data_IF_659929074013
#
_entry.id   IF_659929074013
#
_cell.length_a   1.000
_cell.length_b   1.000
_cell.length_c   1.000
_cell.angle_alpha   90.00
_cell.angle_beta   90.00
_cell.angle_gamma   90.00
#
_symmetry.space_group_name_H-M   'P 1'
#
loop_
_entity.id
_entity.type
_entity.pdbx_description
1 polymer ?
#
# COMPACT_ATOMS: atom_id res chain seq x y z
N UNK A 1 2.58 7.11 13.43
CA UNK A 1 2.83 8.01 11.86
C UNK A 1 2.51 6.39 11.41
N UNK A 2 1.77 7.08 10.30
CA UNK A 2 1.17 6.18 9.33
C UNK A 2 2.26 5.62 7.70
N UNK A 3 3.63 4.58 7.57
CA UNK A 3 4.13 4.43 7.09
C UNK A 3 3.58 3.89 5.93
N UNK A 4 2.53 2.94 5.91
CA UNK A 4 2.33 2.59 4.88
C UNK A 4 1.32 2.96 3.77
N UNK A 5 1.94 3.18 2.71
CA UNK A 5 0.82 3.80 1.46
C UNK A 5 -0.62 3.30 1.15
N UNK A 6 -0.51 1.68 1.66
CA UNK A 6 -2.05 1.21 1.73
C UNK A 6 -2.93 1.13 2.67
N UNK A 7 -4.06 1.54 2.70
CA UNK A 7 -4.96 1.02 3.52
C UNK A 7 -5.62 -0.48 4.17
N UNK A 8 -4.85 -0.67 4.53
CA UNK A 8 -5.38 -2.52 5.21
C UNK A 8 -5.89 -2.48 6.03
N UNK A 9 -7.34 -3.66 6.18
CA UNK A 9 -7.83 -4.02 7.74
C UNK A 9 -7.10 -4.67 8.46
N UNK A 10 -7.44 -5.02 9.78
CA UNK A 10 -6.63 -5.67 10.35
C UNK A 10 -5.94 -5.01 11.78
N UNK A 11 -5.69 -3.60 11.42
CA UNK A 11 -5.65 -3.21 12.55
C UNK A 11 -3.85 -3.13 13.82
N UNK A 12 -2.95 -3.98 12.79
CA UNK A 12 -1.91 -4.31 13.11
C UNK A 12 -1.09 -3.29 13.80
N UNK A 13 -1.41 -2.55 13.29
CA UNK A 13 -0.26 -1.02 14.11
C UNK A 13 -0.48 -1.26 15.40
N UNK A 14 -1.15 -1.76 16.06
CA UNK A 14 -0.86 -1.62 17.78
C UNK A 14 0.27 -3.12 17.87
N UNK A 15 0.06 -4.04 17.00
CA UNK A 15 1.13 -4.95 17.20
C UNK A 15 2.89 -4.85 17.08
N UNK A 16 3.11 -3.17 16.71
CA UNK A 16 4.19 -2.84 15.79
C UNK A 16 4.96 -2.66 17.68
N UNK A 17 4.54 -2.33 18.68
CA UNK A 17 4.83 -2.10 20.08
C UNK A 17 5.69 -3.30 20.74
N UNK A 18 4.18 -4.67 20.49
CA UNK A 18 4.68 -6.05 20.66
C UNK A 18 6.08 -6.55 20.08
N UNK A 19 5.79 -6.83 19.13
CA UNK A 19 6.71 -7.32 17.88
C UNK A 19 8.48 -6.10 18.11
N UNK A 20 8.23 -5.08 17.99
CA UNK A 20 9.67 -4.06 19.09
C UNK A 20 9.84 -4.77 20.18
N UNK A 21 9.07 -4.94 21.09
CA UNK A 21 9.80 -5.29 22.63
C UNK A 21 9.79 -6.91 22.39
N UNK A 22 9.63 -8.01 21.76
CA UNK A 22 10.10 -9.08 21.26
C UNK A 22 11.32 -9.17 20.24
N UNK A 23 11.36 -8.36 19.95
CA UNK A 23 13.00 -8.34 18.74
C UNK A 23 14.06 -8.01 19.66
N UNK A 24 13.90 -6.86 20.83
CA UNK A 24 14.34 -6.15 22.02
C UNK A 24 14.68 -7.64 22.76
N UNK A 25 13.79 -8.01 23.78
CA UNK A 25 14.18 -8.73 24.45
C UNK A 25 15.18 -10.44 23.96
N UNK A 26 14.64 -10.49 22.86
CA UNK A 26 15.13 -11.60 21.77
C UNK A 26 17.06 -11.12 21.13
N UNK A 27 17.22 -10.02 21.58
CA UNK A 27 18.64 -9.34 20.68
C UNK A 27 18.97 -9.48 19.90
N UNK A 28 17.40 -9.47 18.37
CA UNK A 28 17.30 -9.63 17.45
C UNK A 28 17.45 -8.27 16.50
N UNK A 29 17.46 -7.04 17.55
CA UNK A 29 17.60 -5.94 17.01
C UNK A 29 18.56 -5.79 15.41
N UNK A 30 18.19 -4.90 14.32
CA UNK A 30 19.48 -5.12 13.67
C UNK A 30 19.26 -6.06 12.57
N UNK A 31 18.51 -7.04 12.82
CA UNK A 31 18.33 -8.30 11.86
C UNK A 31 17.51 -7.94 10.72
N UNK A 32 16.90 -8.99 10.29
CA UNK A 32 15.95 -8.97 9.09
C UNK A 32 14.44 -9.15 9.23
N UNK A 33 13.06 -8.63 9.28
CA UNK A 33 12.04 -9.27 9.67
C UNK A 33 11.11 -9.70 8.52
N UNK A 34 10.93 -10.82 8.35
CA UNK A 34 10.25 -11.55 6.86
C UNK A 34 8.85 -11.73 7.38
N UNK A 35 7.63 -10.75 6.49
CA UNK A 35 6.51 -10.54 7.13
C UNK A 35 5.89 -11.81 5.47
N UNK A 36 5.67 -12.60 6.06
CA UNK A 36 4.57 -13.74 5.04
C UNK A 36 3.39 -13.12 4.42
N UNK A 37 2.83 -12.24 5.02
CA UNK A 37 1.50 -11.93 4.81
C UNK A 37 0.98 -10.29 4.62
N UNK A 38 1.92 -9.85 4.08
CA UNK A 38 2.59 -8.38 4.14
C UNK A 38 0.86 -7.73 4.51
N UNK A 39 0.06 -7.88 3.40
CA UNK A 39 -0.60 -6.73 2.85
C UNK A 39 -0.46 -5.28 3.17
N UNK A 40 -0.82 -4.50 4.14
CA UNK A 40 -0.24 -3.53 4.00
C UNK A 40 1.17 -3.09 4.69
N UNK A 41 1.66 -3.99 5.65
CA UNK A 41 3.70 -4.21 5.51
C UNK A 41 3.31 -2.99 6.96
N UNK A 42 1.97 -2.94 8.05
CA UNK A 42 2.40 -1.92 8.70
C UNK A 42 3.34 -2.11 9.40
N UNK A 43 3.33 -3.60 9.89
CA UNK A 43 4.65 -3.98 11.11
C UNK A 43 5.92 -3.81 10.49
N UNK A 44 6.15 -4.45 9.65
CA UNK A 44 7.36 -4.16 8.97
C UNK A 44 8.08 -2.93 8.64
N UNK A 45 7.23 -1.92 7.45
CA UNK A 45 7.32 -0.87 7.45
C UNK A 45 7.64 0.01 8.80
N UNK A 46 6.98 -0.08 9.69
CA UNK A 46 7.67 0.42 11.41
C UNK A 46 8.58 0.20 12.11
N UNK A 47 9.06 -1.22 11.80
CA UNK A 47 10.19 -1.77 12.34
C UNK A 47 11.16 -1.52 11.62
N UNK A 48 11.62 -0.89 10.49
CA UNK A 48 12.46 -0.52 9.48
C UNK A 48 12.73 0.83 9.68
N UNK A 49 11.66 1.44 9.47
CA UNK A 49 11.76 3.41 9.21
C UNK A 49 12.07 3.73 11.02
N UNK A 50 11.64 2.71 11.80
CA UNK A 50 12.38 3.32 13.20
C UNK A 50 13.57 2.69 13.87
N UNK A 51 14.17 2.29 12.44
CA UNK A 51 15.65 1.71 13.11
C UNK A 51 15.60 0.19 13.64
N UNK A 52 14.62 0.05 14.07
CA UNK A 52 14.50 -1.62 14.77
C UNK A 52 15.20 -2.81 13.85
N UNK A 53 14.88 -2.68 12.78
CA UNK A 53 15.39 -3.81 11.97
C UNK A 53 16.08 -3.02 10.58
N UNK A 54 16.87 -3.60 9.82
CA UNK A 54 17.89 -3.24 8.74
C UNK A 54 17.21 -3.34 7.86
N UNK A 55 16.32 -4.89 7.57
CA UNK A 55 16.35 -5.05 6.52
C UNK A 55 14.53 -5.64 6.58
N UNK A 56 13.69 -5.60 5.53
CA UNK A 56 12.55 -6.32 5.69
C UNK A 56 12.43 -7.44 4.08
N UNK A 57 11.43 -8.28 4.68
CA UNK A 57 11.32 -9.49 3.66
C UNK A 57 9.77 -8.84 3.55
N UNK A 58 8.85 -9.21 2.21
CA UNK A 58 7.80 -9.01 2.09
C UNK A 58 7.07 -10.24 1.42
N UNK A 59 6.10 -10.93 1.57
CA UNK A 59 5.64 -11.74 0.97
C UNK A 59 4.25 -11.89 0.53
N UNK A 60 2.98 -11.49 -0.19
CA UNK A 60 1.91 -12.24 0.29
C UNK A 60 1.13 -12.86 -1.06
N UNK A 61 0.25 -13.72 -0.74
CA UNK A 61 -0.26 -14.50 -1.52
C UNK A 61 -1.34 -13.55 -2.79
N UNK A 62 -1.35 -12.88 -2.31
CA UNK A 62 -2.43 -11.92 -3.16
C UNK A 62 -1.78 -11.46 -4.60
N UNK A 63 -1.76 -11.53 -5.79
CA UNK A 63 -0.86 -11.23 -6.72
C UNK A 63 -1.13 -9.43 -6.97
N UNK A 64 -2.34 -8.89 -6.72
CA UNK A 64 -2.02 -7.55 -6.93
C UNK A 64 -0.96 -6.83 -5.68
N UNK A 65 -2.03 -7.42 -4.17
CA UNK A 65 -0.93 -6.69 -3.50
C UNK A 65 1.23 -6.79 -3.49
N UNK A 66 1.15 -8.06 -3.83
CA UNK A 66 2.23 -8.28 -4.84
C UNK A 66 3.18 -7.08 -5.78
N UNK A 67 2.07 -7.14 -6.71
CA UNK A 67 2.50 -6.36 -7.47
C UNK A 67 2.23 -4.95 -7.38
N UNK A 68 1.74 -4.31 -6.15
CA UNK A 68 1.82 -3.36 -5.92
C UNK A 68 3.32 -2.97 -5.15
N UNK A 69 3.83 -4.00 -4.58
CA UNK A 69 5.09 -3.75 -3.58
C UNK A 69 6.04 -3.57 -4.84
N UNK A 70 6.03 -4.68 -5.31
CA UNK A 70 7.15 -4.72 -6.08
C UNK A 70 6.88 -3.63 -7.44
N UNK A 71 5.95 -2.87 -7.55
CA UNK A 71 5.90 -1.72 -8.83
C UNK A 71 6.53 -0.53 -7.93
N UNK A 72 6.33 -0.20 -6.68
CA UNK A 72 6.91 0.58 -6.01
C UNK A 72 8.57 0.90 -5.75
N UNK A 73 9.03 -0.61 -5.84
CA UNK A 73 10.79 -0.78 -5.62
C UNK A 73 11.45 -1.11 -6.72
N UNK A 74 10.70 -1.13 -7.64
CA UNK A 74 11.62 -1.53 -9.26
C UNK A 74 11.29 -0.19 -9.95
N UNK A 75 10.00 0.53 -9.82
CA UNK A 75 9.58 1.52 -10.52
C UNK A 75 9.16 2.47 -10.24
N UNK A 76 9.86 2.89 -9.20
CA UNK A 76 9.25 3.99 -8.00
C UNK A 76 9.37 5.13 -8.90
N UNK A 77 10.12 5.86 -9.55
CA UNK A 77 9.38 7.23 -9.99
C UNK A 77 8.15 6.98 -10.41
N UNK A 78 8.10 6.26 -12.11
CA UNK A 78 6.81 5.88 -12.34
C UNK A 78 5.79 5.93 -11.99
N UNK A 79 5.99 5.07 -10.66
CA UNK A 79 4.57 4.71 -9.99
C UNK A 79 4.23 6.11 -8.91
N UNK A 80 4.96 7.06 -8.48
CA UNK A 80 5.21 8.47 -7.97
C UNK A 80 4.49 9.06 -9.02
N UNK A 81 5.00 9.48 -10.45
CA UNK A 81 4.42 10.09 -11.34
C UNK A 81 2.91 9.66 -11.57
N UNK A 82 2.68 8.19 -11.84
CA UNK A 82 1.01 7.58 -11.58
C UNK A 82 0.43 8.47 -10.97
N UNK A 83 0.77 8.32 -9.37
CA UNK A 83 -0.05 8.81 -8.00
C UNK A 83 -0.45 10.43 -8.22
N UNK A 84 0.24 11.13 -9.31
CA UNK A 84 0.24 12.55 -9.62
C UNK A 84 -0.81 12.73 -10.83
N UNK A 85 -0.56 12.06 -11.63
CA UNK A 85 -1.56 12.07 -13.20
C UNK A 85 -2.69 11.16 -13.25
N UNK A 86 -2.58 10.62 -12.39
CA UNK A 86 -3.93 9.49 -12.19
C UNK A 86 -5.52 10.41 -12.04
N UNK A 87 -6.07 10.20 -12.94
CA UNK A 87 -7.41 11.01 -12.99
C UNK A 87 -8.07 10.35 -11.83
N UNK A 88 -9.10 10.99 -10.95
CA UNK A 88 -9.76 10.66 -9.72
C UNK A 88 -11.10 10.32 -10.08
N UNK A 89 -11.43 10.06 -11.19
CA UNK A 89 -12.81 9.71 -11.73
C UNK A 89 -13.38 8.59 -11.59
N UNK A 90 -15.05 8.30 -11.98
CA UNK A 90 -15.67 7.26 -11.77
C UNK A 90 -15.18 6.26 -12.82
N UNK A 91 -14.69 7.12 -14.12
CA UNK A 91 -14.54 6.32 -15.63
C UNK A 91 -13.07 5.49 -15.02
N UNK A 92 -11.98 6.17 -14.65
CA UNK A 92 -10.93 6.17 -14.62
C UNK A 92 -10.89 4.63 -13.25
N UNK A 93 -12.20 4.62 -12.28
CA UNK A 93 -12.27 3.88 -11.31
C UNK A 93 -12.61 2.33 -11.99
N UNK A 94 -13.72 2.52 -13.05
CA UNK A 94 -14.08 1.53 -13.83
C UNK A 94 -12.79 0.91 -14.33
N UNK A 95 -11.70 1.63 -15.01
CA UNK A 95 -10.71 1.07 -16.33
C UNK A 95 -9.86 0.78 -14.52
N UNK A 96 -9.64 0.72 -13.52
CA UNK A 96 -8.88 0.18 -12.84
C UNK A 96 -9.44 -1.35 -12.27
N UNK A 97 -10.20 -0.97 -12.21
CA UNK A 97 -11.36 -2.24 -11.84
C UNK A 97 -11.40 -3.10 -12.55
N UNK A 98 -11.50 -2.96 -14.13
CA UNK A 98 -11.29 -3.51 -14.87
C UNK A 98 -9.92 -4.48 -14.81
N UNK A 99 -8.66 -3.57 -14.52
CA UNK A 99 -7.20 -4.00 -15.04
C UNK A 99 -7.35 -5.01 -13.53
N UNK A 100 -7.31 -4.66 -12.62
CA UNK A 100 -7.61 -5.69 -11.66
C UNK A 100 -7.80 -7.27 -10.96
N UNK A 101 -9.22 -7.09 -12.57
CA UNK A 101 -9.70 -8.21 -12.70
C UNK A 101 -9.25 -9.38 -13.77
N UNK A 102 -8.50 -8.61 -14.59
CA UNK A 102 -7.65 -9.01 -15.98
C UNK A 102 -6.40 -9.87 -15.43
N UNK A 103 -6.43 -11.40 -15.85
CA UNK A 103 -5.34 -12.11 -15.39
C UNK A 103 -4.13 -11.86 -15.86
N UNK A 104 -4.10 -10.99 -17.29
CA UNK A 104 -2.92 -11.01 -18.13
C UNK A 104 -2.56 -9.81 -18.06
N UNK A 105 -3.30 -8.60 -16.67
CA UNK A 105 -2.12 -7.57 -16.75
C UNK A 105 -0.99 -7.65 -16.15
N UNK A 106 -0.23 -6.57 -17.05
CA UNK A 106 1.17 -6.60 -16.32
C UNK A 106 1.23 -6.36 -14.99
N UNK A 107 2.30 -6.70 -14.37
CA UNK A 107 2.81 -6.39 -12.96
C UNK A 107 2.55 -4.67 -12.49
N UNK A 108 3.51 -4.03 -13.47
CA UNK A 108 3.03 -2.32 -13.10
C UNK A 108 1.34 -1.81 -13.12
N UNK A 109 0.93 -2.19 -13.75
CA UNK A 109 -0.62 -1.90 -14.18
C UNK A 109 -1.53 -2.47 -13.31
N UNK A 110 -1.15 -4.08 -12.33
CA UNK A 110 -1.98 -4.34 -11.97
C UNK A 110 -1.53 -4.04 -10.34
N UNK A 111 -0.21 -3.47 -9.95
CA UNK A 111 0.13 -2.37 -8.87
C UNK A 111 -0.57 -1.07 -8.75
N UNK A 112 -0.56 -0.30 -9.62
CA UNK A 112 -1.62 0.82 -9.73
C UNK A 112 -3.00 0.48 -9.60
N UNK A 113 -3.60 -0.08 -9.90
CA UNK A 113 -4.94 -1.02 -10.12
C UNK A 113 -5.09 -1.07 -8.79
N UNK A 114 -4.25 -2.29 -7.87
CA UNK A 114 -4.46 -2.70 -6.44
C UNK A 114 -4.67 -1.21 -5.82
N UNK A 115 -3.61 -0.35 -5.87
CA UNK A 115 -3.23 1.14 -5.17
C UNK A 115 -3.91 1.80 -5.44
N UNK A 116 -4.78 2.29 -6.39
CA UNK A 116 -6.06 3.33 -6.64
C UNK A 116 -7.11 2.65 -6.08
N UNK A 117 -7.45 1.53 -6.40
CA UNK A 117 -8.89 0.97 -5.60
C UNK A 117 -8.64 0.94 -4.03
N UNK A 118 -7.75 0.51 -3.48
CA UNK A 118 -7.57 0.93 -2.45
C UNK A 118 -7.44 1.78 -1.33
N UNK A 119 -6.87 2.81 -2.18
CA UNK A 119 -7.30 4.16 -2.23
C UNK A 119 -8.66 4.50 -2.14
N UNK A 120 -9.79 4.15 -3.08
CA UNK A 120 -10.36 5.12 -3.67
C UNK A 120 -11.86 4.20 -3.06
N UNK A 121 -12.05 3.11 -2.42
CA UNK A 121 -12.65 2.04 -2.26
C UNK A 121 -13.01 2.26 -0.70
N UNK A 122 -14.59 1.58 -0.33
CA UNK A 122 -14.92 1.90 0.60
C UNK A 122 -13.87 0.99 1.51
N UNK A 123 -13.55 1.47 3.10
CA UNK A 123 -12.46 0.50 3.96
C UNK A 123 -10.64 0.07 2.89
N UNK A 124 -10.88 0.67 2.41
CA UNK A 124 -9.57 0.07 1.47
C UNK A 124 -9.88 -1.32 0.74
N UNK A 125 -11.09 -1.80 0.58
CA UNK A 125 -10.78 -3.34 0.50
C UNK A 125 -11.21 -3.00 -1.09
N UNK A 126 -10.08 -4.30 -2.09
CA UNK A 126 -9.97 -3.79 -3.36
C UNK A 126 -11.68 -4.33 -4.20
N UNK A 127 -11.94 -4.82 -3.52
CA UNK A 127 -13.18 -5.91 -4.41
C UNK A 127 -14.13 -4.87 -3.51
N UNK A 128 -14.26 -3.81 -3.04
CA UNK A 128 -15.36 -3.11 -2.12
C UNK A 128 -16.23 -1.78 -3.57
N UNK A 129 -17.09 -1.51 -3.37
CA UNK A 129 -17.50 -0.45 -3.81
C UNK A 129 -16.82 0.98 -3.95
N UNK A 130 -16.61 2.01 -4.49
CA UNK A 130 -15.77 3.14 -4.71
C UNK A 130 -16.37 4.17 -3.01
N UNK A 131 -15.49 5.12 -2.96
CA UNK A 131 -16.08 5.85 -2.28
C UNK A 131 -17.08 6.65 -2.63
N UNK A 132 -18.37 7.58 -1.91
CA UNK A 132 -18.75 8.17 -2.37
C UNK A 132 -20.13 7.58 -3.40
N UNK A 133 -20.18 6.37 -3.75
CA UNK A 133 -20.94 5.69 -4.71
C UNK A 133 -20.36 5.83 -6.03
N UNK A 134 -21.30 5.18 -6.66
CA UNK A 134 -21.37 5.38 -8.09
C UNK A 134 -21.52 6.94 -8.55
N UNK A 135 -22.24 7.75 -7.72
CA UNK A 135 -23.34 8.72 -8.46
C UNK A 135 -21.87 10.02 -7.69
N UNK A 136 -21.32 9.41 -6.80
CA UNK A 136 -20.25 10.46 -5.93
C UNK A 136 -20.93 11.25 -5.22
N UNK A 137 -22.18 11.07 -4.77
CA UNK A 137 -22.89 11.89 -3.75
C UNK A 137 -22.82 11.39 -2.55
N UNK A 138 -21.98 10.48 -1.83
CA UNK A 138 -21.90 10.55 -0.66
C UNK A 138 -20.56 11.52 0.50
N UNK A 139 -20.46 11.76 1.23
CA UNK A 139 -20.58 12.41 2.34
C UNK A 139 -18.34 12.59 1.86
N UNK A 140 -17.95 11.22 1.61
CA UNK A 140 -16.31 11.21 1.24
C UNK A 140 -16.82 11.02 -0.11
N UNK A 141 -16.37 11.64 -1.11
CA UNK A 141 -15.69 11.11 -2.65
C UNK A 141 -14.43 10.33 -2.98
N UNK A 142 -14.05 10.20 -4.13
CA UNK A 142 -12.90 9.39 -4.57
C UNK A 142 -11.59 9.93 -3.93
N UNK A 143 -11.18 11.17 -3.90
CA UNK A 143 -10.28 11.92 -3.71
C UNK A 143 -10.25 12.22 -1.96
N UNK A 144 -11.50 11.67 -0.80
CA UNK A 144 -11.19 11.76 0.54
C UNK A 144 -10.21 11.13 0.36
N UNK A 145 -9.20 10.41 0.36
CA UNK A 145 -8.14 9.19 0.78
C UNK A 145 -7.02 9.04 -0.16
N UNK A 146 -7.02 10.27 -1.41
CA UNK A 146 -6.28 10.43 -2.76
C UNK A 146 -5.18 11.41 -1.91
N UNK A 147 -4.64 11.93 -1.42
CA UNK A 147 -3.70 13.27 -1.01
C UNK A 147 -2.47 12.56 -1.70
N UNK A 148 -2.14 12.99 -3.04
CA UNK A 148 -1.36 12.74 -3.53
C UNK A 148 0.29 12.81 -3.11
N UNK A 149 0.27 14.31 -2.44
CA UNK A 149 1.90 14.66 -1.76
C UNK A 149 1.95 13.59 -0.74
N UNK A 150 0.89 13.44 0.18
CA UNK A 150 1.01 12.57 1.11
C UNK A 150 1.48 10.91 0.66
N UNK A 151 0.82 10.99 -0.16
CA UNK A 151 1.00 9.06 -0.93
C UNK A 151 2.10 8.82 -1.50
N UNK A 152 2.84 9.91 -2.52
CA UNK A 152 3.76 10.23 -2.94
C UNK A 152 5.08 10.35 -2.05
N UNK A 153 5.25 11.10 -1.14
CA UNK A 153 6.06 10.84 -0.11
C UNK A 153 6.50 10.15 0.25
N UNK A 154 5.25 9.27 1.24
CA UNK A 154 5.40 7.97 1.92
C UNK A 154 5.72 6.73 0.88
N UNK A 155 5.95 6.63 -0.14
CA UNK A 155 6.32 5.70 -1.03
C UNK A 155 7.86 5.91 -1.64
N UNK A 156 8.33 7.66 -1.54
CA UNK A 156 9.68 8.30 -1.68
C UNK A 156 10.33 8.06 -0.32
N UNK A 157 10.29 7.96 0.76
CA UNK A 157 10.53 7.62 1.87
C UNK A 157 11.35 6.17 1.83
N UNK A 158 10.73 4.96 1.17
CA UNK A 158 10.70 3.66 1.25
C UNK A 158 12.27 3.40 0.12
N UNK A 159 12.59 4.75 -0.47
CA UNK A 159 13.61 4.43 -1.72
C UNK A 159 15.55 4.62 -0.69
N UNK A 160 15.10 5.15 0.30
CA UNK A 160 16.37 4.87 0.94
C UNK A 160 16.73 3.57 1.39
N UNK A 161 15.64 2.51 1.74
CA UNK A 161 16.21 0.85 2.21
C UNK A 161 15.98 0.24 1.05
N UNK A 162 15.90 0.44 -0.61
CA UNK A 162 16.33 0.00 -1.82
C UNK A 162 17.23 -0.66 -2.29
#
# INVERSE_FOLDING_TARGET
MYYSPLRYPGGKGKLKTVMKHMLECSGKQGGTFIEPFAGGAAVSLSLLLEGTVSHIVLNDKDKAIFAFWSSIFEETDRFINKIYTVPLTIEEWQKQRSILKDKDSDRFSLGVAAFYLNRTNRSGILSAGVMGGKKQEGKWKLDARFNRNSLAKRIGNLLIFN
#
